data_IF_377542859725
#
_entry.id   IF_377542859725
#
_cell.length_a   1.000
_cell.length_b   1.000
_cell.length_c   1.000
_cell.angle_alpha   90.00
_cell.angle_beta   90.00
_cell.angle_gamma   90.00
#
_symmetry.space_group_name_H-M   'P 1'
#
loop_
_entity.id
_entity.type
_entity.pdbx_description
1 polymer ?
#
# COMPACT_ATOMS: atom_id res chain seq x y z
N UNK A 1 -2.88 15.54 39.82
CA UNK A 1 -4.03 15.86 39.97
C UNK A 1 -4.65 16.59 38.84
N UNK A 2 -5.54 16.67 38.41
CA UNK A 2 -6.48 17.57 37.14
C UNK A 2 -7.52 18.32 37.88
N UNK A 3 -6.93 19.85 37.54
CA UNK A 3 -7.95 20.81 38.28
C UNK A 3 -9.05 20.79 37.11
N UNK A 4 -10.15 20.99 37.75
CA UNK A 4 -11.46 20.62 37.26
C UNK A 4 -11.44 22.24 36.16
N UNK A 5 -11.81 22.00 35.22
CA UNK A 5 -11.76 23.41 34.24
C UNK A 5 -13.40 23.95 34.77
N UNK A 6 -13.28 25.21 35.92
CA UNK A 6 -14.09 25.10 36.01
C UNK A 6 -15.01 26.31 34.81
N UNK A 7 -14.31 26.49 33.99
CA UNK A 7 -15.14 27.57 32.90
C UNK A 7 -15.85 27.17 31.64
N UNK A 8 -15.81 25.59 32.09
CA UNK A 8 -16.43 24.93 30.78
C UNK A 8 -17.36 24.34 31.60
N UNK A 9 -18.72 24.01 31.24
CA UNK A 9 -19.96 22.92 31.53
C UNK A 9 -19.55 21.44 31.51
N UNK A 10 -19.01 21.62 30.13
CA UNK A 10 -18.85 20.08 29.68
C UNK A 10 -17.40 19.63 28.83
N UNK A 11 -16.31 18.63 29.22
CA UNK A 11 -15.48 18.16 28.80
C UNK A 11 -15.21 18.56 27.08
N UNK A 12 -14.23 18.84 26.59
CA UNK A 12 -14.22 19.52 25.37
C UNK A 12 -14.53 18.10 24.35
N UNK A 13 -15.10 18.52 23.62
CA UNK A 13 -15.53 17.33 22.17
C UNK A 13 -14.52 17.26 21.53
N UNK A 14 -13.81 16.13 20.86
CA UNK A 14 -12.84 16.14 19.84
C UNK A 14 -13.41 15.59 18.59
N UNK A 15 -12.93 16.72 17.91
CA UNK A 15 -13.93 16.83 16.47
C UNK A 15 -13.25 15.81 15.50
N UNK A 16 -13.23 15.01 14.89
CA UNK A 16 -12.33 14.52 13.41
C UNK A 16 -12.46 14.94 12.66
N UNK A 17 -11.96 15.74 11.76
CA UNK A 17 -11.99 16.04 10.47
C UNK A 17 -10.82 15.81 9.53
N UNK A 18 -11.39 15.86 8.02
CA UNK A 18 -10.78 14.79 7.42
C UNK A 18 -9.76 13.92 7.55
N UNK A 19 -10.38 12.44 7.78
CA UNK A 19 -9.79 11.74 8.51
C UNK A 19 -9.34 10.78 7.40
N UNK A 20 -7.70 10.43 7.56
CA UNK A 20 -7.14 9.46 5.76
C UNK A 20 -7.27 8.22 7.02
N UNK A 21 -7.90 7.16 5.65
CA UNK A 21 -7.90 6.14 5.97
C UNK A 21 -6.63 5.08 5.25
N UNK A 22 -6.16 4.08 6.14
CA UNK A 22 -5.56 3.23 4.95
C UNK A 22 -6.51 1.81 5.65
N UNK A 23 -6.33 0.65 5.05
CA UNK A 23 -7.20 -0.56 5.17
C UNK A 23 -6.60 -1.42 4.99
N UNK A 24 -6.35 -2.26 5.46
CA UNK A 24 -5.42 -3.42 6.23
C UNK A 24 -6.24 -4.65 6.06
N UNK A 25 -6.28 -5.55 5.21
CA UNK A 25 -6.75 -6.81 5.24
C UNK A 25 -5.70 -8.02 5.84
N UNK A 26 -5.79 -9.21 6.31
CA UNK A 26 -5.40 -10.60 6.38
C UNK A 26 -5.95 -11.59 5.72
N UNK A 27 -5.44 -12.03 4.91
CA UNK A 27 -5.94 -13.19 4.06
C UNK A 27 -5.90 -14.54 5.09
N UNK A 28 -6.44 -15.35 4.80
CA UNK A 28 -6.51 -16.64 5.83
C UNK A 28 -5.75 -17.52 5.12
N UNK A 29 -4.87 -18.41 6.12
CA UNK A 29 -4.05 -19.40 5.41
C UNK A 29 -4.56 -20.15 4.13
N UNK A 30 -5.56 -20.65 4.38
CA UNK A 30 -6.40 -20.91 2.71
C UNK A 30 -6.24 -20.41 1.74
N UNK A 31 -6.29 -19.29 2.10
CA UNK A 31 -6.39 -18.31 0.38
C UNK A 31 -5.34 -17.96 0.38
N UNK A 32 -4.46 -17.68 0.94
CA UNK A 32 -3.32 -16.74 0.53
C UNK A 32 -2.23 -18.05 0.42
N UNK A 33 -1.87 -19.08 0.75
CA UNK A 33 -0.76 -20.20 0.22
C UNK A 33 -1.14 -20.43 -0.96
N UNK A 34 -2.39 -20.86 -1.39
CA UNK A 34 -2.42 -21.23 -3.37
C UNK A 34 -2.90 -20.00 -3.74
N UNK A 35 -2.42 -19.04 -3.97
CA UNK A 35 -2.28 -17.47 -4.59
C UNK A 35 -0.70 -17.25 -4.55
N UNK A 36 -0.24 -17.43 -3.26
CA UNK A 36 1.20 -17.19 -3.06
C UNK A 36 2.20 -18.11 -4.06
N UNK A 37 1.77 -19.55 -3.89
CA UNK A 37 2.60 -20.45 -4.70
C UNK A 37 2.16 -20.46 -5.98
N UNK A 38 1.05 -20.08 -6.57
CA UNK A 38 1.12 -19.48 -8.13
C UNK A 38 1.43 -18.77 -8.13
N UNK A 39 1.74 -17.63 -7.65
CA UNK A 39 2.55 -15.57 -7.88
C UNK A 39 4.06 -15.96 -7.95
N UNK A 40 4.41 -16.72 -7.26
CA UNK A 40 6.19 -17.29 -6.76
C UNK A 40 6.47 -18.45 -7.91
N UNK A 41 5.63 -19.19 -8.59
CA UNK A 41 6.01 -20.12 -9.72
C UNK A 41 6.37 -19.16 -10.93
N UNK A 42 4.91 -18.45 -11.12
CA UNK A 42 5.34 -17.20 -12.35
C UNK A 42 6.26 -16.31 -12.39
N UNK A 43 6.58 -15.77 -10.92
CA UNK A 43 8.12 -14.80 -10.76
C UNK A 43 8.95 -15.41 -10.78
N UNK A 44 9.44 -16.30 -10.83
CA UNK A 44 10.67 -17.35 -11.09
C UNK A 44 10.67 -17.74 -12.51
N UNK A 45 9.28 -18.01 -13.05
CA UNK A 45 9.74 -18.15 -14.91
C UNK A 45 9.99 -16.79 -15.52
N UNK A 46 9.28 -15.86 -15.19
CA UNK A 46 9.64 -14.48 -15.69
C UNK A 46 11.04 -13.88 -15.48
N UNK A 47 11.51 -14.03 -14.47
CA UNK A 47 13.01 -14.14 -13.75
C UNK A 47 13.89 -15.07 -14.20
N UNK A 48 13.75 -16.01 -14.79
CA UNK A 48 14.66 -16.89 -15.33
C UNK A 48 16.22 -16.56 -16.01
N UNK A 49 16.35 -15.57 -16.44
CA UNK A 49 17.04 -14.86 -16.97
C UNK A 49 17.58 -13.19 -16.81
N UNK A 50 16.97 -13.18 -15.27
CA UNK A 50 17.49 -11.68 -14.92
C UNK A 50 18.41 -12.28 -13.64
N UNK A 51 19.43 -11.51 -13.77
CA UNK A 51 20.73 -11.99 -12.41
C UNK A 51 19.95 -12.14 -11.16
N UNK A 52 20.84 -12.69 -10.44
CA UNK A 52 20.37 -12.48 -8.83
C UNK A 52 20.56 -10.50 -8.94
N UNK A 53 19.31 -10.43 -7.50
CA UNK A 53 19.71 -8.92 -7.16
C UNK A 53 20.88 -8.68 -6.52
N UNK A 54 21.73 -7.89 -6.43
CA UNK A 54 22.68 -7.12 -5.76
C UNK A 54 22.05 -6.34 -3.89
N UNK A 55 22.22 -6.36 -3.48
CA UNK A 55 22.45 -5.32 -2.05
C UNK A 55 21.70 -4.22 -1.77
N UNK A 56 20.86 -3.97 -1.84
CA UNK A 56 20.23 -2.43 -2.03
C UNK A 56 19.29 -2.52 -3.58
N UNK A 57 19.35 -3.63 -4.53
CA UNK A 57 19.09 -3.48 -5.90
C UNK A 57 17.03 -3.88 -5.38
N UNK A 58 16.65 -3.03 -6.00
CA UNK A 58 15.32 -3.61 -6.56
C UNK A 58 15.05 -3.72 -8.05
N UNK A 59 13.89 -4.67 -8.55
CA UNK A 59 13.26 -5.21 -9.28
C UNK A 59 12.00 -5.11 -9.06
N UNK A 60 11.01 -5.17 -10.36
CA UNK A 60 10.02 -4.57 -10.88
C UNK A 60 9.85 -5.31 -12.12
N UNK A 61 8.33 -5.85 -12.12
CA UNK A 61 8.22 -6.49 -13.09
C UNK A 61 7.62 -5.58 -14.31
N UNK A 62 6.93 -5.41 -15.57
CA UNK A 62 5.62 -5.15 -16.22
C UNK A 62 4.58 -4.64 -15.38
N UNK A 63 3.58 -3.94 -15.64
CA UNK A 63 2.71 -3.67 -14.85
C UNK A 63 1.06 -3.80 -15.18
N UNK A 64 1.30 -5.09 -16.18
CA UNK A 64 0.06 -5.81 -16.78
C UNK A 64 -0.27 -7.33 -16.06
N UNK A 65 0.19 -7.12 -14.79
CA UNK A 65 0.11 -8.79 -13.94
C UNK A 65 -1.54 -9.29 -14.19
N UNK A 66 -2.42 -8.06 -13.77
CA UNK A 66 -3.65 -8.58 -13.45
C UNK A 66 -4.59 -8.89 -14.40
N UNK A 67 -3.52 -9.09 -15.65
CA UNK A 67 -4.40 -9.51 -16.48
C UNK A 67 -3.89 -10.99 -16.65
N UNK A 68 -3.21 -11.99 -16.45
CA UNK A 68 -2.25 -12.89 -16.75
C UNK A 68 -3.50 -13.93 -15.37
N UNK A 69 -3.80 -15.13 -15.89
CA UNK A 69 -4.56 -16.15 -15.71
C UNK A 69 -3.65 -16.49 -14.22
N UNK A 70 -2.51 -16.79 -13.81
CA UNK A 70 -2.06 -16.87 -12.80
C UNK A 70 -1.99 -16.05 -11.46
N UNK A 71 -2.52 -14.82 -11.69
CA UNK A 71 -2.81 -13.67 -10.63
C UNK A 71 -4.25 -13.57 -10.85
N UNK A 72 -5.25 -14.74 -11.36
CA UNK A 72 -7.04 -14.28 -11.03
C UNK A 72 -6.90 -14.73 -9.86
N UNK A 73 -6.18 -15.57 -8.84
CA UNK A 73 -7.04 -15.36 -7.40
C UNK A 73 -6.54 -14.16 -6.50
N UNK A 74 -5.32 -13.61 -6.86
CA UNK A 74 -5.03 -12.46 -6.44
C UNK A 74 -5.99 -10.90 -6.32
N UNK A 75 -6.30 -10.84 -8.10
CA UNK A 75 -7.16 -10.08 -8.16
C UNK A 75 -8.63 -10.02 -7.92
N UNK A 76 -9.02 -11.45 -7.49
CA UNK A 76 -10.42 -11.62 -6.81
C UNK A 76 -10.18 -10.93 -5.22
N UNK A 77 -9.24 -11.28 -4.93
CA UNK A 77 -9.43 -10.70 -3.08
C UNK A 77 -8.84 -9.13 -3.40
N UNK A 78 -8.06 -8.43 -4.50
CA UNK A 78 -8.61 -7.00 -4.66
C UNK A 78 -9.21 -6.88 -4.41
N UNK A 79 -9.86 -6.98 -5.56
CA UNK A 79 -11.39 -6.75 -5.73
C UNK A 79 -12.76 -6.54 -4.83
N UNK A 80 -12.48 -7.82 -4.08
CA UNK A 80 -13.64 -7.86 -2.56
C UNK A 80 -13.26 -6.67 -1.56
N UNK A 81 -11.58 -6.69 -1.74
CA UNK A 81 -11.47 -5.32 -0.53
C UNK A 81 -11.58 -4.07 -1.15
N UNK A 82 -11.05 -3.43 -2.36
CA UNK A 82 -11.94 -2.58 -3.40
C UNK A 82 -13.57 -2.11 -3.19
N UNK A 83 -13.94 -3.05 -3.22
CA UNK A 83 -15.31 -3.26 -2.62
C UNK A 83 -16.00 -2.95 -1.38
N UNK A 84 -14.87 -3.81 -0.54
CA UNK A 84 -15.39 -2.93 0.92
C UNK A 84 -14.55 -1.48 1.44
N UNK A 85 -13.83 -1.16 0.38
CA UNK A 85 -13.37 0.36 0.97
C UNK A 85 -14.10 1.03 0.31
N UNK A 86 -15.17 0.95 -1.18
CA UNK A 86 -15.87 1.75 -1.96
C UNK A 86 -17.40 1.64 -0.71
N UNK A 87 -17.82 0.38 0.30
CA UNK A 87 -19.18 0.64 1.00
C UNK A 87 -18.75 1.50 2.10
N UNK A 88 -17.16 0.97 2.50
CA UNK A 88 -16.81 2.23 3.73
C UNK A 88 -17.27 3.70 3.59
N UNK A 89 -16.60 4.13 2.33
CA UNK A 89 -16.71 5.36 1.96
C UNK A 89 -17.76 5.81 0.99
N UNK A 90 -19.02 4.66 0.90
CA UNK A 90 -20.07 4.67 0.41
C UNK A 90 -20.08 5.71 -0.73
N UNK A 91 -19.53 5.05 -1.79
CA UNK A 91 -19.28 5.24 -3.19
C UNK A 91 -20.48 4.88 -4.03
N UNK A 92 -21.26 5.25 -4.41
CA UNK A 92 -22.19 4.62 -5.40
C UNK A 92 -21.74 3.99 -6.98
N UNK A 93 -20.86 4.06 -7.11
CA UNK A 93 -19.96 3.52 -8.50
C UNK A 93 -19.50 2.60 -8.17
N UNK A 94 -19.54 1.04 -8.64
CA UNK A 94 -18.50 0.20 -8.25
C UNK A 94 -17.97 -0.13 -9.05
N UNK A 95 -17.62 -0.05 -10.50
CA UNK A 95 -17.06 0.07 -11.87
C UNK A 95 -15.97 0.69 -11.90
N UNK A 96 -14.77 -0.48 -11.23
CA UNK A 96 -13.07 0.24 -10.56
C UNK A 96 -12.29 -0.96 -11.57
N UNK A 97 -11.48 -0.52 -12.34
CA UNK A 97 -10.43 -1.00 -12.97
C UNK A 97 -9.24 -0.77 -12.27
N UNK A 98 -8.72 -2.30 -12.63
CA UNK A 98 -7.00 -2.62 -11.96
C UNK A 98 -6.17 -1.37 -13.24
N UNK A 99 -5.52 -0.57 -13.14
CA UNK A 99 -4.73 0.43 -14.07
C UNK A 99 -3.54 -0.13 -14.17
N UNK A 100 -3.13 -0.68 -13.18
CA UNK A 100 -1.59 -1.45 -12.92
C UNK A 100 -1.55 -2.53 -11.72
N UNK A 101 -0.61 -3.55 -12.27
CA UNK A 101 -0.12 -4.14 -11.17
C UNK A 101 0.69 -4.94 -11.59
N UNK A 102 1.87 -4.78 -10.70
CA UNK A 102 3.65 -4.93 -10.89
C UNK A 102 4.00 -5.70 -9.70
N UNK A 103 5.15 -6.78 -9.58
CA UNK A 103 5.69 -7.38 -8.65
C UNK A 103 6.78 -6.52 -8.58
N UNK A 104 7.14 -6.36 -6.98
CA UNK A 104 8.48 -5.61 -6.50
C UNK A 104 9.17 -6.76 -5.42
N UNK A 105 10.16 -7.30 -6.17
CA UNK A 105 11.22 -7.77 -5.36
C UNK A 105 12.34 -6.81 -4.68
N UNK A 106 12.50 -6.52 -3.61
CA UNK A 106 13.51 -5.65 -2.71
C UNK A 106 15.04 -6.85 -2.26
N UNK A 107 15.78 -6.80 -2.79
CA UNK A 107 17.18 -7.64 -2.19
C UNK A 107 17.19 -6.88 -0.36
N UNK A 108 18.26 -7.57 0.69
CA UNK A 108 18.44 -6.83 1.90
C UNK A 108 19.06 -5.70 1.40
N UNK A 109 19.02 -4.39 2.21
CA UNK A 109 18.86 -2.99 1.97
C UNK A 109 18.32 -2.25 0.74
N UNK A 110 17.14 -2.90 0.01
CA UNK A 110 16.68 -2.15 -0.68
C UNK A 110 15.69 -1.31 -0.19
N UNK A 111 15.29 0.09 -0.36
CA UNK A 111 14.49 1.07 -0.22
C UNK A 111 13.50 1.42 -1.45
N UNK A 112 12.35 1.78 -0.81
CA UNK A 112 11.16 2.42 -1.50
C UNK A 112 10.85 3.98 -1.23
N UNK A 113 11.66 4.98 -1.78
CA UNK A 113 11.72 6.36 -1.77
C UNK A 113 10.39 6.43 -1.15
N UNK A 114 9.92 7.84 -0.96
CA UNK A 114 8.42 8.40 -0.39
C UNK A 114 8.13 8.54 -1.86
N UNK A 115 6.67 8.73 -2.57
CA UNK A 115 6.08 8.67 -3.67
C UNK A 115 4.47 8.72 -3.14
N UNK A 116 4.06 8.78 -4.54
CA UNK A 116 2.37 8.73 -4.72
C UNK A 116 2.20 8.29 -5.92
N UNK A 117 0.68 8.07 -6.56
CA UNK A 117 0.26 7.19 -7.47
C UNK A 117 -0.51 8.53 -8.49
N UNK A 118 -0.13 9.17 -9.07
CA UNK A 118 -1.08 9.99 -9.63
C UNK A 118 -1.82 9.10 -10.83
N UNK A 119 -2.42 10.03 -10.95
CA UNK A 119 -3.98 9.36 -12.00
C UNK A 119 -4.57 8.01 -11.58
N UNK A 120 -5.37 8.15 -9.81
CA UNK A 120 -5.53 6.70 -9.73
C UNK A 120 -6.37 6.81 -8.25
N UNK A 121 -7.29 6.37 -8.03
CA UNK A 121 -8.38 5.92 -6.84
C UNK A 121 -7.73 5.94 -5.72
N UNK A 122 -7.65 5.00 -5.79
CA UNK A 122 -6.69 3.83 -4.63
C UNK A 122 -5.54 3.34 -5.27
N UNK A 123 -4.10 2.63 -4.40
CA UNK A 123 -3.51 2.13 -4.17
C UNK A 123 -3.42 0.84 -3.29
N UNK A 124 -2.55 0.16 -3.73
CA UNK A 124 -2.86 -0.88 -2.96
C UNK A 124 -1.29 -2.04 -2.93
N UNK A 125 -0.82 -2.79 -1.72
CA UNK A 125 0.38 -3.62 -1.77
C UNK A 125 -0.12 -5.07 -1.46
N UNK A 126 0.21 -6.14 -1.69
CA UNK A 126 0.20 -7.23 -0.79
C UNK A 126 1.00 -7.77 -1.11
N UNK A 127 1.59 -8.67 0.07
CA UNK A 127 2.48 -9.28 0.40
C UNK A 127 2.75 -10.62 0.31
N UNK A 128 3.32 -11.12 -0.92
CA UNK A 128 3.89 -12.58 -0.85
C UNK A 128 4.93 -13.10 0.05
N UNK A 129 5.90 -12.48 0.12
CA UNK A 129 7.41 -12.97 1.11
C UNK A 129 7.57 -11.58 2.08
N UNK A 130 7.46 -11.75 3.06
CA UNK A 130 8.07 -10.85 4.12
C UNK A 130 8.60 -11.47 5.25
N UNK A 131 8.88 -10.86 6.01
CA UNK A 131 10.01 -11.13 7.29
C UNK A 131 10.50 -10.47 7.92
N UNK A 132 11.02 -10.46 9.47
CA UNK A 132 11.15 -9.32 9.82
C UNK A 132 12.37 -8.58 9.82
N UNK A 133 12.63 -7.23 9.90
CA UNK A 133 12.47 -6.42 9.95
C UNK A 133 12.96 -5.94 7.88
N UNK A 134 11.91 -6.24 7.65
CA UNK A 134 10.73 -5.75 5.54
C UNK A 134 9.98 -6.09 5.61
N UNK A 135 9.09 -5.85 6.32
CA UNK A 135 7.98 -6.19 7.58
C UNK A 135 6.59 -4.84 7.56
N UNK A 136 7.26 -3.79 7.13
CA UNK A 136 6.49 -2.48 7.20
C UNK A 136 6.39 -1.82 5.77
N UNK A 137 5.05 -0.69 6.30
CA UNK A 137 4.73 0.19 5.05
C UNK A 137 4.64 1.38 6.02
N UNK A 138 5.36 2.88 5.49
CA UNK A 138 5.24 3.77 6.24
C UNK A 138 4.11 4.60 5.32
N UNK A 139 3.49 5.08 5.98
CA UNK A 139 2.67 6.69 5.27
C UNK A 139 2.81 8.27 5.99
N UNK A 140 2.84 8.73 5.29
CA UNK A 140 2.73 10.31 5.54
C UNK A 140 2.00 11.15 5.76
N UNK A 141 2.05 11.77 6.52
CA UNK A 141 0.85 13.01 6.46
C UNK A 141 1.32 13.90 5.51
N UNK A 142 0.20 14.09 4.70
CA UNK A 142 -0.07 15.31 2.96
C UNK A 142 -0.12 16.28 3.89
N UNK A 143 -0.51 16.87 4.72
CA UNK A 143 -0.40 18.33 5.49
C UNK A 143 0.77 19.00 5.74
N UNK A 144 1.50 19.75 4.56
CA UNK A 144 2.87 20.30 4.61
C UNK A 144 3.15 20.69 6.13
N UNK A 145 1.65 21.49 6.87
CA UNK A 145 1.84 22.42 8.20
C UNK A 145 2.11 21.65 9.34
N UNK A 146 1.75 20.57 9.38
CA UNK A 146 2.26 18.93 9.99
C UNK A 146 3.45 19.25 10.80
N UNK A 147 4.54 19.50 9.66
CA UNK A 147 5.94 19.12 9.97
C UNK A 147 6.62 20.68 10.36
N UNK A 148 5.76 21.82 10.50
CA UNK A 148 6.48 23.30 11.07
C UNK A 148 6.34 23.10 12.20
N UNK A 149 5.95 22.79 13.34
CA UNK A 149 5.99 22.37 14.74
C UNK A 149 5.86 21.33 15.30
N UNK A 150 6.79 20.82 15.96
CA UNK A 150 6.81 19.54 16.28
C UNK A 150 6.91 19.68 17.54
N UNK A 151 5.86 19.60 18.58
CA UNK A 151 6.09 20.07 20.49
C UNK A 151 6.43 18.18 21.03
N UNK A 152 7.23 18.48 22.31
CA UNK A 152 7.82 17.20 22.38
C UNK A 152 6.25 16.57 22.78
N UNK A 153 6.14 15.38 23.06
CA UNK A 153 5.00 14.53 23.57
C UNK A 153 5.57 13.43 24.21
N UNK A 154 4.47 12.87 25.08
CA UNK A 154 4.30 11.81 26.00
C UNK A 154 5.08 10.23 25.51
N UNK A 155 4.10 10.38 24.29
CA UNK A 155 3.98 9.08 23.21
C UNK A 155 3.24 9.71 22.01
N UNK A 156 4.07 8.94 21.28
CA UNK A 156 3.86 9.03 20.14
C UNK A 156 2.11 8.08 19.07
N UNK A 157 1.26 8.64 18.65
CA UNK A 157 0.18 8.16 18.26
C UNK A 157 -0.02 8.72 16.97
N UNK A 158 -1.05 7.87 16.23
CA UNK A 158 -1.56 8.74 15.09
C UNK A 158 -2.28 10.14 14.53
N UNK A 159 -2.54 10.62 16.23
CA UNK A 159 -3.09 11.79 16.25
C UNK A 159 -2.02 12.85 16.64
N UNK A 160 -0.64 12.45 16.35
CA UNK A 160 0.69 13.58 17.03
C UNK A 160 2.07 13.36 16.58
N UNK A 161 1.71 12.35 15.03
CA UNK A 161 3.12 12.21 14.37
C UNK A 161 2.58 12.51 12.68
N UNK A 162 3.71 12.82 12.08
CA UNK A 162 3.50 12.84 10.68
C UNK A 162 4.03 11.65 9.60
N UNK A 163 4.45 10.42 10.23
CA UNK A 163 4.46 9.19 10.20
C UNK A 163 4.08 8.21 10.83
N UNK A 164 3.09 7.22 10.13
CA UNK A 164 2.69 6.08 10.58
C UNK A 164 3.42 4.74 9.84
N UNK A 165 3.63 3.87 10.69
CA UNK A 165 4.32 2.44 10.22
C UNK A 165 3.40 1.98 10.38
N UNK A 166 3.25 1.05 9.22
CA UNK A 166 2.24 -0.13 9.50
C UNK A 166 2.57 -1.44 9.58
N UNK A 167 2.63 -2.33 10.49
CA UNK A 167 3.61 -3.78 10.25
C UNK A 167 2.63 -4.78 9.49
N UNK A 168 3.19 -4.96 8.68
CA UNK A 168 2.82 -6.07 7.27
C UNK A 168 3.14 -7.74 7.68
N UNK A 169 2.43 -8.72 7.37
CA UNK A 169 2.81 -9.84 7.32
C UNK A 169 2.57 -11.38 5.72
N UNK A 170 2.94 -12.03 5.64
CA UNK A 170 2.56 -13.07 4.59
C UNK A 170 1.15 -12.61 4.36
N UNK A 171 0.46 -12.59 3.10
CA UNK A 171 -0.74 -12.63 3.01
C UNK A 171 -1.75 -11.60 3.50
N UNK A 172 -0.73 -10.86 3.66
CA UNK A 172 -1.63 -9.63 4.33
C UNK A 172 -1.28 -8.31 3.17
N UNK A 173 -2.72 -7.80 2.78
CA UNK A 173 -3.08 -6.66 1.46
C UNK A 173 -3.71 -5.51 1.79
N UNK A 174 -2.78 -4.49 1.54
CA UNK A 174 -3.13 -2.94 2.30
C UNK A 174 -3.71 -1.89 1.41
N UNK A 175 -4.52 -1.39 0.95
CA UNK A 175 -5.30 0.11 0.80
C UNK A 175 -5.09 1.29 1.08
N UNK A 176 -5.00 2.49 0.27
CA UNK A 176 -5.13 3.95 0.80
C UNK A 176 -5.29 4.29 -0.57
N UNK A 177 -5.61 5.60 -0.39
CA UNK A 177 -5.91 6.75 -1.15
C UNK A 177 -4.73 6.70 -2.23
N UNK A 178 -4.77 6.96 -3.27
CA UNK A 178 -3.34 6.84 -4.28
C UNK A 178 -2.51 8.09 -4.06
N UNK A 179 -3.28 9.13 -3.70
CA UNK A 179 -2.73 10.66 -3.09
C UNK A 179 -2.00 10.26 -2.16
N UNK A 180 -2.23 9.41 -1.20
CA UNK A 180 -1.48 9.42 0.13
C UNK A 180 0.09 9.22 0.07
N UNK A 181 1.24 9.80 0.18
CA UNK A 181 2.43 9.67 0.38
C UNK A 181 2.93 8.18 1.21
N UNK A 182 3.77 7.67 0.83
CA UNK A 182 4.22 6.47 1.48
C UNK A 182 5.99 6.09 0.78
N UNK A 183 6.41 5.31 1.65
CA UNK A 183 7.38 4.55 1.65
C UNK A 183 7.27 3.25 2.01
N UNK A 184 8.40 3.02 2.03
CA UNK A 184 8.77 1.71 2.58
C UNK A 184 10.98 1.45 2.98
N UNK A 185 11.09 1.30 4.26
CA UNK A 185 12.14 1.30 4.63
C UNK A 185 13.01 0.07 4.09
N UNK A 186 14.69 0.62 4.25
CA UNK A 186 15.57 -0.81 3.58
C UNK A 186 15.04 -1.99 3.91
N UNK A 187 15.11 -2.71 3.87
CA UNK A 187 15.01 -4.28 4.02
C UNK A 187 16.12 -4.63 4.66
N UNK A 188 15.98 -5.22 6.00
CA UNK A 188 17.25 -5.12 7.37
C UNK A 188 17.19 -6.48 7.34
N UNK A 189 16.64 -7.34 6.55
CA UNK A 189 16.30 -8.66 6.49
C UNK A 189 18.06 -9.17 5.47
N UNK A 190 18.23 -10.81 5.83
CA UNK A 190 19.19 -11.62 4.61
C UNK A 190 17.85 -11.76 3.43
N UNK A 191 17.07 -11.55 3.20
CA UNK A 191 16.12 -12.30 2.05
C UNK A 191 15.75 -11.49 1.31
N UNK A 192 15.02 -11.50 0.44
CA UNK A 192 14.44 -10.87 -0.87
C UNK A 192 13.01 -11.09 -0.36
N UNK A 193 12.24 -9.69 0.10
CA UNK A 193 11.16 -9.31 0.13
C UNK A 193 10.24 -9.07 -1.12
N UNK A 194 9.24 -9.82 -0.95
CA UNK A 194 8.25 -10.05 -2.49
C UNK A 194 7.30 -9.22 -2.27
N UNK A 195 6.39 -7.97 -3.05
CA UNK A 195 5.16 -7.59 -3.09
C UNK A 195 4.30 -7.11 -4.26
N UNK A 196 3.18 -7.42 -4.22
CA UNK A 196 2.58 -7.22 -5.60
C UNK A 196 1.64 -5.80 -5.51
N UNK A 197 2.35 -4.48 -6.05
CA UNK A 197 1.66 -3.44 -6.39
C UNK A 197 0.45 -3.34 -6.83
N UNK A 198 -0.77 -2.57 -7.00
CA UNK A 198 -1.55 -2.58 -8.03
C UNK A 198 -2.04 -0.81 -7.42
N UNK A 199 -2.99 -0.49 -8.69
CA UNK A 199 -4.03 0.53 -8.64
C UNK A 199 -4.63 0.44 -9.07
N UNK A 200 -5.86 1.24 -8.90
CA UNK A 200 -7.39 1.45 -9.24
C UNK A 200 -8.31 2.57 -9.29
N UNK A 201 -8.60 2.33 -10.56
CA UNK A 201 -9.54 3.95 -10.79
C UNK A 201 -10.68 3.51 -11.34
N UNK A 202 -12.03 4.48 -11.63
CA UNK A 202 -12.93 4.39 -11.81
C UNK A 202 -13.15 3.91 -13.38
N UNK A 203 -13.59 2.91 -13.67
CA UNK A 203 -13.41 2.37 -15.07
C UNK A 203 -13.69 3.61 -16.50
N UNK A 204 -14.63 4.33 -16.17
CA UNK A 204 -15.06 5.74 -17.06
C UNK A 204 -13.75 6.64 -16.97
N UNK A 205 -13.47 6.59 -15.81
CA UNK A 205 -12.12 7.66 -15.73
C UNK A 205 -10.99 7.08 -16.49
N UNK A 206 -10.66 6.09 -15.97
CA UNK A 206 -9.83 4.95 -16.86
C UNK A 206 -9.72 5.23 -18.50
N UNK A 207 -10.37 4.84 -18.88
CA UNK A 207 -11.18 4.60 -20.36
C UNK A 207 -10.28 6.49 -21.07
N UNK A 208 -11.01 7.66 -20.21
CA UNK A 208 -10.64 8.60 -20.93
C UNK A 208 -9.20 9.41 -20.22
N UNK A 209 -8.25 9.25 -19.91
CA UNK A 209 -6.98 9.39 -19.35
C UNK A 209 -6.34 8.64 -20.42
N UNK A 210 -5.48 9.64 -20.72
CA UNK A 210 -4.36 9.76 -21.82
C UNK A 210 -3.01 8.62 -21.12
N UNK A 211 -2.86 7.50 -22.18
CA UNK A 211 -1.48 6.99 -21.51
C UNK A 211 0.11 7.74 -21.47
N UNK A 212 -0.02 8.01 -19.63
CA UNK A 212 1.77 8.42 -19.55
C UNK A 212 2.67 8.41 -20.80
N UNK A 213 3.13 9.39 -21.31
CA UNK A 213 4.66 9.57 -22.55
C UNK A 213 5.56 8.54 -21.83
N UNK A 214 5.83 8.96 -20.43
CA UNK A 214 6.67 7.59 -19.53
C UNK A 214 6.44 6.42 -19.58
N UNK A 215 6.03 5.58 -20.09
CA UNK A 215 5.74 4.38 -19.52
C UNK A 215 5.04 3.52 -21.17
N UNK A 216 4.87 4.58 -22.18
CA UNK A 216 4.50 3.19 -22.96
C UNK A 216 5.82 2.00 -22.95
N UNK A 217 5.76 1.16 -22.96
CA UNK A 217 6.24 0.16 -23.60
C UNK A 217 7.59 0.10 -23.90
N UNK A 218 8.28 0.05 -23.36
CA UNK A 218 10.02 -0.51 -23.46
C UNK A 218 10.53 -2.36 -22.79
#
# INVERSE_FOLDING_TARGET
MARGHEAWSEAPEVIRLFPTFVWKCQLRPEVYRPVNESLLKHLEAIRRDVPPLDRGAAWQSGHGLHKLEQFRGLVSCIREAVDAVLAFLRVESRNVAITGCWANLNAPGAVHRMHTHPNNFLSGVYYVQVQDGADTINFHDPRTQVAIIRPPVTELSAYNTDQVVVKVGVGTLVLFPAWLPHSVDANRSERVRISISFNAMFAAFAETMGHPLWGADR
#
